data_IF_988378072704
#
_entry.id   IF_988378072704
#
_cell.length_a   1.000
_cell.length_b   1.000
_cell.length_c   1.000
_cell.angle_alpha   90.00
_cell.angle_beta   90.00
_cell.angle_gamma   90.00
#
_symmetry.space_group_name_H-M   'P 1'
#
loop_
_entity.id
_entity.type
_entity.pdbx_description
1 polymer ?
#
# COMPACT_ATOMS: atom_id res chain seq x y z
N UNK A 1 5.79 26.42 -6.53
CA UNK A 1 5.04 27.28 -6.35
C UNK A 1 4.15 26.61 -4.84
N UNK A 2 4.66 26.82 -4.05
CA UNK A 2 3.98 26.52 -2.95
C UNK A 2 2.52 26.86 -2.61
N UNK A 3 1.70 25.87 -2.64
CA UNK A 3 0.46 26.08 -2.20
C UNK A 3 0.05 25.19 -0.80
N UNK A 4 0.57 25.21 0.13
CA UNK A 4 -0.44 25.19 1.20
C UNK A 4 -0.88 25.93 1.70
N UNK A 5 -1.73 25.42 2.56
CA UNK A 5 -3.13 25.69 3.20
C UNK A 5 -4.45 25.52 3.12
N UNK A 6 -4.80 24.21 3.40
CA UNK A 6 -6.02 24.07 4.37
C UNK A 6 -5.98 23.53 5.75
N UNK A 7 -5.61 24.12 6.64
CA UNK A 7 -6.01 23.81 7.63
C UNK A 7 -7.32 24.35 8.07
N UNK A 8 -8.26 23.33 8.08
CA UNK A 8 -9.24 23.71 9.68
C UNK A 8 -9.82 22.34 10.28
N UNK A 9 -9.76 22.47 11.74
CA UNK A 9 -9.65 21.15 12.88
C UNK A 9 -10.94 20.68 12.74
N UNK A 10 -10.63 19.54 13.54
CA UNK A 10 -11.75 19.37 14.46
C UNK A 10 -11.04 18.19 15.94
N UNK A 11 -11.64 18.90 16.88
CA UNK A 11 -10.75 18.98 18.41
C UNK A 11 -11.73 17.81 18.82
N UNK A 12 -10.96 17.14 19.89
CA UNK A 12 -12.22 16.38 20.69
C UNK A 12 -12.81 15.06 20.19
N UNK A 13 -11.87 13.88 21.05
CA UNK A 13 -12.97 13.58 21.83
C UNK A 13 -11.85 11.97 22.57
N UNK A 14 -10.81 12.47 23.34
CA UNK A 14 -10.22 11.16 24.16
C UNK A 14 -11.56 11.26 25.22
N UNK A 15 -11.93 10.03 25.55
CA UNK A 15 -12.56 9.28 26.30
C UNK A 15 -13.02 7.39 26.01
N UNK A 16 -11.90 6.58 27.22
CA UNK A 16 -12.60 5.31 27.64
C UNK A 16 -12.78 4.56 26.68
N UNK A 17 -11.86 3.72 26.23
CA UNK A 17 -12.26 1.85 26.31
C UNK A 17 -10.91 1.25 26.29
N UNK A 18 -11.30 0.45 28.05
CA UNK A 18 -10.45 -0.37 28.20
C UNK A 18 -11.24 -1.76 27.39
N UNK A 19 -10.17 -1.85 26.54
CA UNK A 19 -11.10 -3.71 26.00
C UNK A 19 -9.61 -4.44 26.26
N UNK A 20 -10.12 -5.04 27.07
CA UNK A 20 -9.18 -6.89 27.68
C UNK A 20 -9.45 -7.79 26.65
N UNK A 21 -8.74 -8.44 26.39
CA UNK A 21 -8.75 -9.37 25.77
C UNK A 21 -9.20 -9.82 24.77
N UNK A 22 -8.09 -10.31 23.95
CA UNK A 22 -8.50 -11.99 23.59
C UNK A 22 -9.62 -12.45 22.48
N UNK A 23 -9.71 -12.70 21.54
CA UNK A 23 -10.73 -13.58 20.71
C UNK A 23 -10.33 -13.58 19.17
N UNK A 24 -9.69 -14.75 19.07
CA UNK A 24 -9.07 -15.19 17.91
C UNK A 24 -10.09 -16.08 17.41
N UNK A 25 -10.95 -14.93 15.92
CA UNK A 25 -11.25 -16.00 14.82
C UNK A 25 -11.42 -14.96 13.62
N UNK A 26 -10.39 -15.32 12.52
CA UNK A 26 -10.79 -15.30 11.35
C UNK A 26 -9.97 -16.30 10.09
N UNK A 27 -10.68 -17.00 9.60
CA UNK A 27 -10.38 -18.12 8.32
C UNK A 27 -8.64 -17.62 7.51
N UNK A 28 -7.91 -18.15 7.34
CA UNK A 28 -7.07 -17.76 6.81
C UNK A 28 -7.22 -17.38 5.73
N UNK A 29 -7.07 -15.95 4.97
CA UNK A 29 -6.84 -15.21 4.30
C UNK A 29 -6.06 -15.54 3.72
N UNK A 30 -5.27 -15.75 2.22
CA UNK A 30 -4.08 -16.00 1.48
C UNK A 30 -3.53 -15.62 2.16
N UNK A 31 -1.91 -15.22 2.42
CA UNK A 31 -0.99 -14.79 2.85
C UNK A 31 -0.23 -13.63 1.66
N UNK A 32 -1.23 -12.42 1.49
CA UNK A 32 -0.77 -11.60 0.74
C UNK A 32 0.58 -11.07 1.77
N UNK A 33 1.25 -11.52 0.75
CA UNK A 33 2.87 -11.15 1.46
C UNK A 33 3.10 -10.38 2.71
N UNK A 34 3.11 -11.25 3.71
CA UNK A 34 3.00 -10.69 5.34
C UNK A 34 3.60 -9.65 5.03
N UNK A 35 3.33 -8.03 5.62
CA UNK A 35 4.16 -6.50 5.30
C UNK A 35 5.14 -6.74 6.53
N UNK A 36 6.10 -8.09 6.18
CA UNK A 36 7.61 -8.21 6.41
C UNK A 36 8.50 -6.72 5.40
N UNK A 37 8.23 -5.35 5.99
CA UNK A 37 8.60 -4.39 5.39
C UNK A 37 9.42 -3.94 4.16
N UNK A 38 8.28 -3.85 3.52
CA UNK A 38 9.21 -3.32 1.92
C UNK A 38 10.54 -2.91 2.44
N UNK A 39 11.83 -3.56 2.56
CA UNK A 39 12.52 -2.92 2.51
C UNK A 39 13.66 -2.27 1.35
N UNK A 40 14.51 -1.50 1.19
CA UNK A 40 14.55 -0.40 -0.02
C UNK A 40 15.66 -1.22 -1.23
N UNK A 41 16.07 -2.00 -0.46
CA UNK A 41 16.50 -3.32 -1.32
C UNK A 41 15.94 -4.12 -2.15
N UNK A 42 14.65 -4.52 -1.43
CA UNK A 42 13.33 -5.56 -2.36
C UNK A 42 12.82 -4.50 -3.51
N UNK A 43 12.36 -3.39 -2.74
CA UNK A 43 11.98 -2.29 -4.12
C UNK A 43 12.84 -1.76 -4.97
N UNK A 44 14.52 -2.04 -4.61
CA UNK A 44 15.33 -1.74 -6.41
C UNK A 44 15.28 -3.50 -6.84
N UNK A 45 15.13 -3.98 -5.78
CA UNK A 45 15.03 -5.55 -7.04
C UNK A 45 13.57 -5.61 -8.03
N UNK A 46 12.77 -5.28 -7.47
CA UNK A 46 11.40 -5.57 -8.04
C UNK A 46 11.19 -4.20 -9.26
N UNK A 47 11.57 -3.05 -8.38
CA UNK A 47 12.03 -1.83 -9.59
C UNK A 47 12.83 -2.47 -11.12
N UNK A 48 14.33 -3.17 -11.15
CA UNK A 48 14.63 -3.70 -11.87
C UNK A 48 14.02 -4.49 -12.60
N UNK A 49 13.57 -5.89 -12.22
CA UNK A 49 12.56 -6.64 -12.72
C UNK A 49 11.58 -5.97 -13.59
N UNK A 50 10.41 -4.55 -13.09
CA UNK A 50 9.85 -4.57 -13.48
C UNK A 50 10.32 -3.00 -15.09
N UNK A 51 11.37 -2.86 -14.48
CA UNK A 51 11.86 -2.05 -15.66
C UNK A 51 12.24 -3.22 -17.22
N UNK A 52 12.21 -4.08 -17.41
CA UNK A 52 12.24 -5.13 -17.97
C UNK A 52 11.00 -5.40 -19.00
N UNK A 53 9.84 -5.11 -18.53
CA UNK A 53 8.68 -4.91 -19.03
C UNK A 53 7.71 -3.68 -18.76
N UNK A 54 8.08 -2.34 -19.45
CA UNK A 54 8.36 -0.76 -19.44
C UNK A 54 6.58 -0.95 -19.58
N UNK A 55 6.25 -1.49 -20.60
CA UNK A 55 4.92 -1.44 -21.56
C UNK A 55 4.02 -1.64 -20.35
N UNK A 56 3.91 -2.73 -19.98
CA UNK A 56 3.15 -3.82 -18.76
C UNK A 56 2.95 -2.39 -17.40
N UNK A 57 4.30 -2.04 -16.92
CA UNK A 57 4.67 -1.71 -16.26
C UNK A 57 3.85 0.44 -16.13
N UNK A 58 3.07 0.88 -17.16
CA UNK A 58 2.53 1.78 -17.42
C UNK A 58 1.43 1.56 -17.41
N UNK A 59 1.08 0.57 -17.62
CA UNK A 59 -0.70 0.25 -17.66
C UNK A 59 -1.05 0.15 -16.24
N UNK A 60 -0.13 -0.88 -15.29
CA UNK A 60 0.00 -0.83 -13.85
C UNK A 60 -0.14 0.07 -13.24
N UNK A 61 0.82 1.28 -13.56
CA UNK A 61 0.80 2.88 -13.09
C UNK A 61 -0.60 3.46 -13.17
N UNK A 62 -1.10 2.96 -14.39
CA UNK A 62 -2.34 3.80 -14.48
C UNK A 62 -3.32 3.31 -13.64
N UNK A 63 -2.76 2.18 -13.65
CA UNK A 63 -4.25 1.36 -12.58
C UNK A 63 -3.91 2.25 -11.12
N UNK A 64 -2.69 1.96 -10.21
CA UNK A 64 -2.56 2.32 -9.48
C UNK A 64 -3.50 3.63 -9.25
N UNK A 65 -3.10 4.91 -10.05
CA UNK A 65 -3.58 6.15 -10.02
C UNK A 65 -4.66 5.86 -10.13
N UNK A 66 -5.84 5.54 -10.88
CA UNK A 66 -7.30 4.94 -11.12
C UNK A 66 -7.82 4.74 -9.76
N UNK A 67 -7.30 3.88 -8.75
CA UNK A 67 -7.92 3.13 -7.76
C UNK A 67 -7.50 4.31 -6.41
N UNK A 68 -6.34 5.21 -6.85
CA UNK A 68 -5.71 6.39 -5.64
C UNK A 68 -5.04 5.36 -4.75
N UNK A 69 -4.17 4.47 -5.19
CA UNK A 69 -3.55 4.05 -3.99
C UNK A 69 -2.07 4.63 -3.89
N UNK A 70 -1.85 4.91 -2.92
CA UNK A 70 -0.48 5.42 -2.11
C UNK A 70 0.36 4.96 -1.53
N UNK A 71 1.11 5.14 -0.52
CA UNK A 71 2.25 4.72 0.03
C UNK A 71 2.53 3.39 -0.86
N UNK A 72 2.66 2.46 0.74
CA UNK A 72 3.17 1.00 0.34
C UNK A 72 2.07 0.22 -0.39
N UNK A 73 1.13 0.32 -0.18
CA UNK A 73 0.18 -0.29 -1.38
C UNK A 73 0.03 -0.17 -3.06
N UNK A 74 0.74 1.25 -3.07
CA UNK A 74 1.10 1.42 -4.43
C UNK A 74 1.86 -0.17 -5.03
N UNK A 75 2.76 0.07 -4.24
CA UNK A 75 4.15 -1.22 -4.75
C UNK A 75 3.63 -2.43 -4.79
N UNK A 76 2.31 -3.08 -3.75
CA UNK A 76 2.45 -4.12 -4.04
C UNK A 76 1.71 -4.54 -4.84
N UNK A 77 0.46 -3.10 -5.21
CA UNK A 77 -0.77 -3.68 -6.17
C UNK A 77 0.42 -3.60 -7.98
N UNK A 78 1.49 -2.98 -8.20
CA UNK A 78 2.38 -2.76 -9.26
C UNK A 78 2.89 -4.28 -8.82
N UNK A 79 3.78 -4.89 -7.90
CA UNK A 79 4.07 -6.34 -8.26
C UNK A 79 2.66 -7.32 -8.76
N UNK A 80 1.66 -7.05 -8.01
CA UNK A 80 0.62 -8.32 -8.62
C UNK A 80 0.27 -8.11 -9.94
N UNK A 81 0.04 -6.84 -10.22
CA UNK A 81 -0.54 -6.72 -11.95
C UNK A 81 1.03 -6.63 -12.75
N UNK A 82 2.03 -6.74 -12.29
CA UNK A 82 2.94 -7.04 -13.39
C UNK A 82 3.33 -8.67 -13.15
N UNK A 83 2.93 -9.71 -11.93
CA UNK A 83 2.46 -10.78 -12.08
C UNK A 83 1.31 -11.88 -13.06
N UNK A 84 0.27 -11.00 -12.83
CA UNK A 84 -1.06 -11.13 -13.31
C UNK A 84 -0.51 -11.07 -15.12
N UNK A 85 -0.37 -12.37 -15.25
CA UNK A 85 -0.14 -12.61 -17.13
C UNK A 85 -1.09 -12.01 -18.19
#
# INVERSE_FOLDING_TARGET
MLRTSVCLAAVMLVAGSLHTASAQTAAPAPAKMSRMKLTVEKLKQMRAKWSENKVKLKACRKEVKRQGLVGDDRWFYIEDCMDKT
#
